data_IF_095647312642
#
_entry.id   IF_095647312642
#
_cell.length_a   1.000
_cell.length_b   1.000
_cell.length_c   1.000
_cell.angle_alpha   90.00
_cell.angle_beta   90.00
_cell.angle_gamma   90.00
#
_symmetry.space_group_name_H-M   'P 1'
#
loop_
_entity.id
_entity.type
_entity.pdbx_description
1 polymer ?
#
# COMPACT_ATOMS: atom_id res chain seq x y z
N UNK A 1 -15.31 1.87 2.49
CA UNK A 1 -14.72 0.90 2.33
C UNK A 1 -16.41 -0.57 2.17
N UNK A 2 -17.73 0.65 1.34
CA UNK A 2 -18.70 0.45 0.68
C UNK A 2 -18.84 0.98 -0.35
N UNK A 3 -18.41 2.01 -0.81
CA UNK A 3 -17.97 2.59 -2.28
C UNK A 3 -17.39 1.84 -3.03
N UNK A 4 -16.15 1.25 -2.58
CA UNK A 4 -15.28 0.31 -3.55
C UNK A 4 -15.76 -0.72 -3.87
N UNK A 5 -16.13 -1.13 -3.57
CA UNK A 5 -17.38 -2.73 -3.48
C UNK A 5 -18.16 -2.50 -4.85
N UNK A 6 -19.22 -1.26 -4.36
CA UNK A 6 -20.18 -0.75 -5.45
C UNK A 6 -19.41 -0.29 -6.60
N UNK A 7 -18.20 -0.04 -6.51
CA UNK A 7 -17.43 0.49 -8.38
C UNK A 7 -17.01 -0.72 -8.91
N UNK A 8 -16.49 -2.15 -8.25
CA UNK A 8 -16.32 -3.10 -9.09
C UNK A 8 -17.27 -4.25 -8.97
N UNK A 9 -18.59 -4.03 -8.28
CA UNK A 9 -19.83 -5.00 -8.57
C UNK A 9 -19.97 -3.79 -10.02
N UNK A 10 -19.88 -2.76 -10.28
CA UNK A 10 -21.09 -1.77 -11.34
C UNK A 10 -19.89 -2.03 -12.16
N UNK A 11 -18.84 -2.42 -12.41
CA UNK A 11 -18.20 -2.91 -13.43
C UNK A 11 -18.28 -3.85 -13.91
N UNK A 12 -18.71 -5.21 -13.08
CA UNK A 12 -18.94 -6.58 -13.46
C UNK A 12 -20.11 -6.42 -14.00
N UNK A 13 -21.54 -5.76 -13.30
CA UNK A 13 -22.86 -5.40 -13.27
C UNK A 13 -22.95 -4.85 -14.97
N UNK A 14 -21.51 -4.29 -15.85
CA UNK A 14 -21.76 -3.48 -16.79
C UNK A 14 -21.62 -4.55 -17.69
N UNK A 15 -20.42 -5.51 -17.94
CA UNK A 15 -20.24 -6.82 -18.60
C UNK A 15 -21.23 -7.78 -18.91
N UNK A 16 -22.10 -7.52 -17.45
CA UNK A 16 -23.77 -8.67 -17.76
C UNK A 16 -24.37 -8.10 -18.60
N UNK A 17 -24.72 -6.57 -18.52
CA UNK A 17 -25.93 -6.19 -19.67
C UNK A 17 -25.98 -6.11 -20.96
N UNK A 18 -24.75 -6.44 -21.41
CA UNK A 18 -24.39 -6.74 -22.81
C UNK A 18 -24.68 -8.07 -23.67
N UNK A 19 -24.51 -9.18 -22.43
CA UNK A 19 -24.29 -10.25 -22.91
C UNK A 19 -25.94 -10.98 -22.16
N UNK A 20 -26.51 -12.22 -23.13
CA UNK A 20 -27.27 -12.70 -22.34
C UNK A 20 -26.70 -14.30 -22.19
N UNK A 21 -25.95 -14.05 -20.71
CA UNK A 21 -25.57 -14.93 -20.13
C UNK A 21 -26.31 -16.04 -19.35
N UNK A 22 -26.56 -17.02 -19.27
CA UNK A 22 -27.36 -17.40 -18.86
C UNK A 22 -26.60 -18.10 -17.23
N UNK A 23 -27.80 -17.93 -16.17
CA UNK A 23 -28.18 -17.86 -14.76
C UNK A 23 -26.74 -18.59 -14.47
N UNK A 24 -26.61 -19.89 -14.94
CA UNK A 24 -25.54 -21.15 -14.73
C UNK A 24 -24.44 -20.27 -14.55
N UNK A 25 -23.97 -19.48 -16.06
CA UNK A 25 -22.59 -19.52 -16.40
C UNK A 25 -22.36 -18.25 -15.21
N UNK A 26 -23.40 -17.47 -14.98
CA UNK A 26 -22.87 -15.98 -13.85
C UNK A 26 -22.69 -16.82 -12.80
N UNK A 27 -23.12 -17.85 -12.23
CA UNK A 27 -23.02 -18.57 -10.82
C UNK A 27 -21.47 -19.00 -10.97
N UNK A 28 -20.79 -20.17 -11.99
CA UNK A 28 -19.82 -20.23 -12.06
C UNK A 28 -18.78 -19.15 -12.48
N UNK A 29 -19.05 -18.02 -12.85
CA UNK A 29 -18.12 -16.91 -12.85
C UNK A 29 -17.45 -16.34 -11.54
N UNK A 30 -18.86 -16.39 -10.40
CA UNK A 30 -18.77 -15.98 -9.11
C UNK A 30 -18.27 -16.78 -8.38
N UNK A 31 -18.25 -18.44 -8.35
CA UNK A 31 -17.75 -19.46 -7.60
C UNK A 31 -15.95 -19.58 -8.07
N UNK A 32 -15.75 -18.99 -9.46
CA UNK A 32 -14.37 -19.32 -9.79
C UNK A 32 -13.65 -17.99 -9.11
N UNK A 33 -14.52 -16.85 -8.89
CA UNK A 33 -13.75 -15.98 -7.89
C UNK A 33 -13.75 -15.73 -6.65
N UNK A 34 -14.55 -16.71 -5.95
CA UNK A 34 -14.50 -17.10 -4.30
C UNK A 34 -15.51 -16.03 -4.09
N UNK A 35 -16.79 -15.41 -4.52
CA UNK A 35 -17.93 -14.90 -3.90
C UNK A 35 -19.08 -15.92 -3.92
N UNK A 36 -18.93 -15.89 -2.95
CA UNK A 36 -20.41 -16.65 -2.19
C UNK A 36 -21.57 -15.85 -2.04
N UNK A 37 -22.51 -15.84 -3.11
CA UNK A 37 -23.73 -16.09 -3.37
C UNK A 37 -24.78 -15.90 -2.70
N UNK A 38 -25.43 -14.83 -1.83
CA UNK A 38 -26.36 -15.44 -0.77
C UNK A 38 -27.57 -14.27 -1.62
N UNK A 39 -28.54 -14.89 -2.39
CA UNK A 39 -29.74 -14.19 -2.80
C UNK A 39 -30.79 -14.83 -2.63
N UNK A 40 -32.16 -14.52 -1.71
CA UNK A 40 -33.08 -14.79 -1.81
C UNK A 40 -33.95 -14.54 -3.08
N UNK A 41 -34.14 -15.88 -3.38
CA UNK A 41 -35.40 -15.21 -4.29
C UNK A 41 -37.36 -14.95 -4.25
N UNK A 42 -37.19 -13.69 -3.83
CA UNK A 42 -39.22 -13.76 -3.83
C UNK A 42 -39.60 -13.44 -4.45
N UNK A 43 -40.47 -14.59 -5.25
CA UNK A 43 -41.56 -14.18 -6.20
C UNK A 43 -42.59 -13.31 -5.83
N UNK A 44 -42.79 -12.10 -6.30
CA UNK A 44 -43.72 -11.64 -5.88
C UNK A 44 -43.79 -10.66 -7.54
N UNK A 45 -45.68 -11.15 -8.36
CA UNK A 45 -46.08 -10.58 -9.48
C UNK A 45 -46.31 -9.16 -9.14
N UNK A 46 -45.77 -7.95 -9.63
CA UNK A 46 -46.64 -7.13 -9.88
C UNK A 46 -46.17 -5.66 -9.65
N UNK A 47 -45.15 -5.36 -9.18
CA UNK A 47 -44.22 -3.95 -9.19
C UNK A 47 -42.70 -4.22 -9.71
N UNK A 48 -42.21 -3.00 -10.78
CA UNK A 48 -41.23 -2.71 -10.94
C UNK A 48 -40.44 -1.80 -9.90
N UNK A 49 -39.98 -2.74 -9.25
CA UNK A 49 -38.88 -1.62 -7.62
C UNK A 49 -37.13 -2.47 -8.60
N UNK A 50 -36.81 -1.66 -8.77
CA UNK A 50 -35.18 -1.74 -9.14
C UNK A 50 -34.92 -1.88 -7.83
N UNK A 51 -34.27 -3.78 -7.06
CA UNK A 51 -33.71 -4.30 -6.56
C UNK A 51 -32.81 -3.94 -6.38
N UNK A 52 -31.74 -2.69 -5.22
CA UNK A 52 -30.53 -3.02 -4.52
C UNK A 52 -30.04 -4.26 -4.74
N UNK A 53 -28.96 -4.73 -5.54
CA UNK A 53 -28.16 -5.93 -4.94
C UNK A 53 -27.24 -5.53 -4.34
N UNK A 54 -27.21 -5.87 -3.27
CA UNK A 54 -26.23 -5.92 -1.99
C UNK A 54 -25.30 -7.10 -2.41
N UNK A 55 -24.18 -6.82 -2.57
CA UNK A 55 -23.04 -8.32 -2.89
C UNK A 55 -22.07 -7.70 -1.24
N UNK A 56 -22.10 -8.59 -0.42
CA UNK A 56 -21.38 -8.33 1.01
C UNK A 56 -20.24 -9.99 0.61
N UNK A 57 -19.34 -9.03 0.32
CA UNK A 57 -17.92 -9.74 0.26
C UNK A 57 -17.26 -10.29 1.93
N UNK A 58 -18.09 -11.07 2.32
CA UNK A 58 -17.78 -11.38 3.48
C UNK A 58 -15.87 -11.78 3.32
N UNK A 59 -14.97 -11.16 3.82
CA UNK A 59 -13.80 -11.53 4.47
C UNK A 59 -13.44 -12.66 4.69
N UNK A 60 -12.89 -13.68 3.58
CA UNK A 60 -12.56 -15.13 3.80
C UNK A 60 -11.90 -15.27 5.86
N UNK A 61 -12.51 -15.61 6.29
CA UNK A 61 -12.35 -15.31 7.22
C UNK A 61 -11.23 -16.61 7.40
N UNK A 62 -10.10 -15.97 7.35
CA UNK A 62 -8.18 -17.36 7.32
C UNK A 62 -8.66 -17.00 8.90
N UNK A 63 -9.33 -18.75 9.04
CA UNK A 63 -8.74 -18.95 10.18
C UNK A 63 -7.78 -18.84 10.57
N UNK A 64 -7.57 -18.21 11.65
CA UNK A 64 -6.04 -18.06 12.37
C UNK A 64 -5.50 -19.25 12.40
N UNK A 65 -4.43 -19.70 11.62
CA UNK A 65 -3.63 -20.80 12.24
C UNK A 65 -2.96 -20.39 13.11
N UNK A 66 -3.31 -21.64 13.66
CA UNK A 66 -2.26 -21.59 15.25
C UNK A 66 -1.15 -20.86 15.15
N UNK A 67 -1.42 -19.43 15.46
CA UNK A 67 0.18 -18.94 15.44
C UNK A 67 0.69 -19.16 16.99
N UNK A 68 1.52 -19.67 17.21
CA UNK A 68 2.27 -20.01 18.39
C UNK A 68 3.10 -18.51 18.38
N UNK A 69 3.06 -18.11 19.80
CA UNK A 69 3.45 -17.31 20.27
C UNK A 69 5.10 -16.62 20.18
N UNK A 70 5.38 -15.73 20.04
CA UNK A 70 6.89 -15.22 19.43
C UNK A 70 7.88 -15.95 20.95
N UNK A 71 8.77 -16.16 20.89
CA UNK A 71 9.47 -16.40 21.32
C UNK A 71 9.97 -15.32 22.49
N UNK A 72 10.11 -15.08 24.21
CA UNK A 72 10.30 -14.06 24.64
C UNK A 72 11.37 -13.40 24.18
N UNK A 73 12.83 -14.58 23.80
CA UNK A 73 13.77 -13.68 23.41
C UNK A 73 13.76 -13.24 21.95
N UNK A 74 12.90 -13.13 21.57
CA UNK A 74 12.62 -12.49 19.97
C UNK A 74 12.21 -11.29 20.26
N UNK A 75 11.40 -11.15 21.44
CA UNK A 75 10.09 -10.32 21.70
C UNK A 75 10.69 -9.24 22.33
N UNK A 76 11.66 -9.17 22.91
CA UNK A 76 12.89 -8.49 23.76
C UNK A 76 13.59 -7.30 22.92
N UNK A 77 14.01 -7.61 21.82
CA UNK A 77 14.84 -7.03 20.91
C UNK A 77 13.99 -6.32 19.76
N UNK A 78 12.54 -6.99 20.12
CA UNK A 78 11.59 -6.08 18.09
C UNK A 78 10.97 -5.07 18.56
N UNK A 79 11.21 -4.01 17.93
CA UNK A 79 10.50 -2.81 17.63
C UNK A 79 9.62 -2.68 17.16
N UNK A 80 8.03 -2.88 16.95
CA UNK A 80 7.37 -2.69 16.45
C UNK A 80 6.23 -1.09 15.76
N UNK A 81 6.29 -1.67 14.70
CA UNK A 81 5.82 -0.09 13.85
C UNK A 81 4.13 0.13 14.69
N UNK A 82 3.60 1.87 14.45
CA UNK A 82 2.29 1.53 14.38
C UNK A 82 1.86 0.59 13.84
N UNK A 83 0.65 0.11 14.24
CA UNK A 83 -0.56 -0.83 13.75
C UNK A 83 0.67 -2.26 12.88
N UNK A 84 1.38 -2.24 13.50
CA UNK A 84 2.17 -3.77 13.21
C UNK A 84 1.55 -4.55 14.16
N UNK A 85 1.43 -6.13 13.13
CA UNK A 85 0.29 -7.11 13.47
C UNK A 85 1.32 -8.38 13.58
N UNK A 86 2.14 -8.92 14.35
CA UNK A 86 2.57 -10.43 14.15
C UNK A 86 1.97 -11.59 13.06
N UNK A 87 2.35 -12.14 12.20
CA UNK A 87 1.50 -12.82 11.79
C UNK A 87 1.73 -14.35 12.05
N UNK A 88 3.28 -14.60 11.60
CA UNK A 88 4.00 -15.51 12.22
C UNK A 88 5.44 -15.65 11.76
N UNK A 89 5.67 -16.64 12.58
CA UNK A 89 7.28 -17.24 12.41
C UNK A 89 7.65 -18.68 12.02
N UNK A 90 8.99 -18.80 11.74
CA UNK A 90 9.74 -19.81 12.22
C UNK A 90 11.41 -19.95 12.37
N UNK A 91 11.60 -20.70 12.85
CA UNK A 91 13.12 -20.89 13.58
C UNK A 91 13.98 -21.94 12.50
N UNK A 92 15.03 -20.49 11.66
CA UNK A 92 15.26 -20.88 10.34
C UNK A 92 17.27 -20.72 10.47
N UNK A 93 18.01 -21.21 9.66
CA UNK A 93 19.50 -20.73 9.13
C UNK A 93 19.31 -20.03 7.92
N UNK A 94 19.95 -18.38 7.94
CA UNK A 94 20.26 -17.56 6.77
C UNK A 94 21.52 -18.75 5.69
N UNK A 95 20.99 -18.76 4.72
CA UNK A 95 22.13 -19.42 3.92
C UNK A 95 22.85 -18.41 2.64
N UNK A 96 24.26 -18.04 2.56
CA UNK A 96 24.87 -17.51 1.77
C UNK A 96 25.47 -18.00 0.63
N UNK A 97 24.93 -17.44 -0.83
CA UNK A 97 25.94 -18.11 -1.75
C UNK A 97 27.06 -17.49 -1.69
N UNK A 98 27.94 -18.20 -1.72
CA UNK A 98 29.25 -17.58 -1.88
C UNK A 98 29.96 -17.99 -3.06
N UNK A 99 29.89 -16.86 -4.35
CA UNK A 99 30.67 -17.18 -5.32
C UNK A 99 31.64 -18.05 -5.82
N UNK A 100 32.33 -17.72 -4.50
CA UNK A 100 33.99 -18.43 -4.27
C UNK A 100 33.73 -19.50 -4.13
N UNK A 101 33.36 -19.94 -2.96
CA UNK A 101 32.84 -21.21 -2.58
C UNK A 101 32.75 -22.57 -3.62
N UNK A 102 33.70 -23.17 -4.18
CA UNK A 102 33.35 -23.84 -5.08
C UNK A 102 32.56 -25.29 -4.83
N UNK A 103 32.10 -25.83 -3.48
CA UNK A 103 31.75 -26.40 -2.73
C UNK A 103 30.71 -25.91 -1.58
N UNK A 104 29.58 -25.56 -2.06
CA UNK A 104 28.15 -25.52 -1.14
C UNK A 104 28.09 -23.92 -0.85
N UNK A 105 26.73 -23.29 -0.51
CA UNK A 105 26.53 -22.99 0.36
C UNK A 105 26.94 -22.47 2.04
N UNK A 106 27.49 -21.27 2.23
CA UNK A 106 27.86 -21.18 3.57
C UNK A 106 26.37 -20.92 4.36
N UNK A 107 26.84 -21.82 5.70
CA UNK A 107 25.32 -21.57 6.18
C UNK A 107 25.78 -20.19 7.26
N UNK A 108 24.73 -19.86 7.57
CA UNK A 108 24.85 -18.34 8.38
C UNK A 108 24.16 -18.67 9.43
N UNK A 109 23.67 -17.45 10.26
CA UNK A 109 23.48 -17.47 11.71
C UNK A 109 22.02 -18.38 11.74
N UNK A 110 21.80 -18.97 13.02
CA UNK A 110 20.33 -19.23 13.01
C UNK A 110 19.60 -18.46 13.89
N UNK A 111 18.54 -18.30 13.38
CA UNK A 111 17.59 -17.20 14.10
C UNK A 111 16.20 -17.31 13.89
N UNK A 112 15.35 -16.26 14.26
CA UNK A 112 13.80 -16.81 13.67
C UNK A 112 13.36 -15.69 12.26
N UNK A 113 12.90 -16.01 11.51
CA UNK A 113 12.20 -15.02 10.32
C UNK A 113 10.84 -15.03 11.00
N UNK A 114 10.76 -13.89 11.21
CA UNK A 114 9.28 -13.32 11.43
C UNK A 114 8.87 -12.23 11.00
N UNK A 115 7.32 -12.81 10.48
CA UNK A 115 6.48 -12.20 9.78
C UNK A 115 5.29 -11.42 10.54
N UNK A 116 5.69 -10.36 9.56
CA UNK A 116 4.24 -9.42 10.17
C UNK A 116 3.56 -9.00 8.87
N UNK A 117 2.37 -8.22 8.79
CA UNK A 117 1.51 -7.27 8.20
C UNK A 117 2.21 -6.79 7.64
N UNK A 118 3.17 -5.71 7.89
CA UNK A 118 4.08 -5.14 6.93
C UNK A 118 5.47 -5.00 6.81
N UNK A 119 6.31 -6.14 7.40
CA UNK A 119 7.58 -6.49 7.60
C UNK A 119 7.81 -7.85 7.27
N UNK A 120 8.96 -8.51 6.81
CA UNK A 120 9.22 -9.70 7.09
C UNK A 120 10.70 -9.22 8.03
N UNK A 121 11.07 -9.60 8.80
CA UNK A 121 12.03 -9.87 9.91
C UNK A 121 12.90 -11.20 10.17
N UNK A 122 14.36 -11.34 10.30
CA UNK A 122 15.28 -12.06 10.63
C UNK A 122 15.63 -11.61 11.87
N UNK A 123 15.37 -12.10 12.99
CA UNK A 123 16.05 -11.97 14.18
C UNK A 123 16.90 -12.80 14.53
N UNK A 124 19.11 -12.84 14.66
CA UNK A 124 19.32 -14.15 15.18
C UNK A 124 19.88 -13.62 16.88
N UNK A 125 19.80 -14.65 17.08
CA UNK A 125 20.56 -14.26 18.73
C UNK A 125 22.61 -13.96 18.51
N UNK A 126 22.60 -13.20 18.91
CA UNK A 126 24.33 -12.42 18.71
C UNK A 126 24.88 -12.55 20.00
N UNK A 127 26.10 -13.22 20.10
CA UNK A 127 27.10 -12.90 21.61
C UNK A 127 27.43 -14.74 22.15
N UNK A 128 28.54 -14.79 22.27
CA UNK A 128 28.79 -15.73 23.22
C UNK A 128 28.48 -16.10 24.53
N UNK A 129 28.53 -15.04 25.44
CA UNK A 129 28.45 -14.75 26.49
C UNK A 129 27.04 -13.98 27.04
N UNK A 130 26.89 -13.10 25.99
CA UNK A 130 25.81 -12.30 26.47
C UNK A 130 24.69 -13.04 25.43
N UNK A 131 23.06 -12.90 25.55
CA UNK A 131 22.69 -13.66 24.48
C UNK A 131 21.50 -12.80 23.99
N UNK A 132 22.26 -11.70 23.49
CA UNK A 132 21.44 -10.22 22.46
C UNK A 132 20.83 -10.60 21.24
N UNK A 133 19.71 -10.95 21.19
CA UNK A 133 18.64 -10.86 20.22
C UNK A 133 19.17 -9.87 19.14
N UNK A 134 19.29 -9.63 17.56
CA UNK A 134 19.46 -8.42 16.91
C UNK A 134 18.58 -8.73 15.79
N UNK A 135 17.78 -8.10 14.81
CA UNK A 135 17.57 -8.08 13.43
C UNK A 135 18.51 -7.82 12.87
N UNK A 136 19.07 -8.72 11.92
CA UNK A 136 20.23 -9.06 11.12
C UNK A 136 19.39 -8.25 9.26
N UNK A 137 18.15 -9.08 9.33
CA UNK A 137 17.29 -8.84 8.08
C UNK A 137 15.90 -7.94 8.19
N UNK A 138 15.63 -7.12 7.30
CA UNK A 138 14.26 -6.62 7.63
C UNK A 138 13.95 -6.12 6.27
N UNK A 139 12.88 -6.90 5.28
CA UNK A 139 12.25 -6.03 4.38
C UNK A 139 10.66 -5.86 4.29
N UNK A 140 10.10 -4.63 3.83
CA UNK A 140 8.88 -4.32 3.36
C UNK A 140 7.98 -5.51 3.01
N UNK A 141 6.96 -5.75 3.16
CA UNK A 141 5.94 -6.54 2.07
C UNK A 141 5.69 -6.26 0.93
N UNK A 142 5.77 -4.97 0.62
CA UNK A 142 5.90 -3.92 -0.69
C UNK A 142 6.84 -4.52 -1.54
N UNK A 143 8.02 -4.44 -0.37
CA UNK A 143 9.02 -4.36 -1.10
C UNK A 143 9.82 -6.06 -1.89
N UNK A 144 8.79 -7.22 -1.53
CA UNK A 144 9.32 -8.16 -1.64
C UNK A 144 8.62 -8.47 -3.19
N UNK A 145 9.46 -8.98 -3.76
CA UNK A 145 8.66 -9.28 -5.64
C UNK A 145 8.11 -10.63 -5.51
N UNK A 146 9.27 -11.37 -5.02
CA UNK A 146 8.39 -12.87 -5.26
C UNK A 146 9.20 -13.81 -4.24
N UNK A 147 8.63 -14.91 -3.58
CA UNK A 147 8.43 -15.93 -2.32
C UNK A 147 8.87 -17.36 -3.10
N UNK A 148 9.85 -17.92 -2.86
CA UNK A 148 9.88 -18.90 -3.66
C UNK A 148 10.72 -20.52 -2.85
N UNK A 149 10.21 -21.53 -2.78
CA UNK A 149 10.87 -22.65 -2.62
C UNK A 149 11.83 -23.54 -3.23
N UNK A 150 13.02 -23.61 -2.46
CA UNK A 150 13.80 -24.74 -3.46
C UNK A 150 14.31 -25.48 -2.04
N UNK A 151 14.97 -26.56 -2.87
CA UNK A 151 15.79 -27.47 -2.05
C UNK A 151 17.22 -27.29 -2.18
N UNK A 152 18.00 -27.89 -1.06
CA UNK A 152 19.59 -27.53 -0.72
C UNK A 152 19.62 -29.28 0.16
N UNK A 153 20.56 -29.68 -0.90
CA UNK A 153 20.84 -31.27 -0.56
C UNK A 153 19.73 -32.16 -0.04
N UNK A 154 19.63 -31.92 1.72
CA UNK A 154 18.82 -32.64 2.33
C UNK A 154 17.47 -31.89 3.33
N UNK A 155 17.44 -30.14 2.75
CA UNK A 155 17.00 -29.21 3.57
C UNK A 155 15.86 -28.49 2.39
N UNK A 156 14.70 -28.37 2.79
CA UNK A 156 14.21 -27.16 2.31
C UNK A 156 14.66 -25.62 2.39
N UNK A 157 14.77 -24.71 1.23
CA UNK A 157 14.92 -23.54 1.29
C UNK A 157 14.12 -22.44 0.81
N UNK A 158 14.03 -21.70 1.95
CA UNK A 158 13.18 -20.38 1.16
C UNK A 158 13.81 -19.77 0.60
N UNK A 159 13.27 -18.84 -0.43
CA UNK A 159 14.23 -17.71 -1.29
C UNK A 159 13.24 -16.38 -1.41
N UNK A 160 13.89 -15.24 -0.79
CA UNK A 160 13.08 -14.23 -1.00
C UNK A 160 13.57 -13.05 -1.72
N UNK A 161 12.91 -12.73 -2.90
CA UNK A 161 13.52 -11.86 -4.26
C UNK A 161 12.98 -10.56 -3.50
N UNK A 162 13.82 -9.22 -3.47
CA UNK A 162 13.30 -7.99 -3.64
C UNK A 162 13.55 -7.38 -4.60
N UNK A 163 13.02 -6.03 -4.57
CA UNK A 163 12.62 -5.35 -6.10
C UNK A 163 13.75 -4.79 -6.37
N UNK A 164 14.72 -4.80 -5.60
CA UNK A 164 16.32 -4.65 -6.16
C UNK A 164 16.94 -5.33 -6.90
N UNK A 165 16.88 -7.26 -7.31
CA UNK A 165 17.05 -8.05 -7.25
C UNK A 165 18.29 -8.69 -6.82
N UNK A 166 17.89 -8.46 -5.44
CA UNK A 166 18.78 -9.06 -4.14
C UNK A 166 17.66 -10.20 -3.44
N UNK A 167 18.60 -11.25 -3.07
CA UNK A 167 17.77 -12.45 -2.75
C UNK A 167 18.08 -12.84 -1.43
N UNK A 168 17.27 -12.59 -0.66
CA UNK A 168 17.61 -14.01 0.77
C UNK A 168 17.53 -15.14 0.92
N UNK A 169 18.30 -16.08 1.38
CA UNK A 169 18.14 -17.61 1.36
C UNK A 169 17.64 -18.52 3.12
N UNK A 170 17.05 -18.85 2.95
CA UNK A 170 17.03 -19.39 4.73
C UNK A 170 16.65 -21.18 4.57
N UNK A 171 16.97 -21.61 5.18
CA UNK A 171 17.06 -23.24 5.14
C UNK A 171 16.42 -23.75 6.67
N UNK A 172 15.59 -24.13 6.53
CA UNK A 172 15.04 -24.95 7.94
C UNK A 172 14.10 -26.26 6.82
N UNK A 173 13.76 -27.79 7.80
CA UNK A 173 13.15 -28.46 7.84
C UNK A 173 11.54 -27.96 7.75
N UNK A 174 11.11 -28.48 6.91
CA UNK A 174 9.39 -27.83 6.41
C UNK A 174 9.26 -26.01 6.26
N UNK A 175 10.25 -25.67 5.69
CA UNK A 175 10.47 -23.92 5.47
C UNK A 175 8.52 -23.44 4.29
N UNK A 176 8.68 -24.30 3.91
CA UNK A 176 7.72 -24.28 2.55
C UNK A 176 6.46 -24.14 3.06
N UNK A 177 6.30 -24.34 4.49
CA UNK A 177 5.04 -24.03 4.98
C UNK A 177 4.60 -22.69 4.87
N UNK A 178 5.66 -22.02 5.21
CA UNK A 178 5.55 -19.94 5.55
C UNK A 178 5.12 -19.85 4.13
N UNK A 179 5.53 -20.07 3.00
CA UNK A 179 5.71 -19.72 1.10
C UNK A 179 4.02 -19.17 1.22
N UNK A 180 2.90 -20.05 1.61
CA UNK A 180 0.90 -19.77 1.53
C UNK A 180 1.12 -18.41 2.15
N UNK A 181 1.62 -18.41 3.31
CA UNK A 181 1.64 -17.18 4.57
C UNK A 181 2.23 -16.10 4.26
N UNK A 182 2.83 -16.05 4.28
CA UNK A 182 4.01 -14.81 3.20
C UNK A 182 3.51 -14.66 2.08
N UNK A 183 2.45 -14.94 0.89
CA UNK A 183 1.87 -14.54 -0.16
C UNK A 183 0.56 -14.30 0.95
N UNK A 184 -0.21 -14.48 1.37
CA UNK A 184 -1.22 -13.89 1.40
C UNK A 184 -0.96 -12.77 2.36
N UNK A 185 0.05 -12.38 3.20
CA UNK A 185 0.49 -11.08 3.65
C UNK A 185 0.68 -10.30 2.83
N UNK A 186 1.51 -10.77 1.91
CA UNK A 186 2.06 -9.88 0.44
C UNK A 186 0.66 -9.29 -0.03
N UNK A 187 -0.18 -10.14 -0.51
CA UNK A 187 -1.56 -9.63 -1.04
C UNK A 187 -2.32 -8.87 -0.25
N UNK A 188 -2.55 -9.32 1.25
CA UNK A 188 -3.33 -8.30 2.07
C UNK A 188 -2.61 -6.95 2.16
N UNK A 189 -1.33 -6.64 2.12
CA UNK A 189 -0.92 -5.50 2.76
C UNK A 189 -0.71 -4.79 1.38
N UNK A 190 -0.98 -5.48 -0.25
CA UNK A 190 -0.89 -4.37 -1.81
C UNK A 190 -2.63 -3.99 -1.31
N UNK A 191 -3.59 -4.83 -1.14
CA UNK A 191 -4.47 -4.13 -1.14
C UNK A 191 -4.75 -2.80 0.02
N UNK A 192 -4.34 -3.04 1.01
CA UNK A 192 -3.96 -2.14 1.91
C UNK A 192 -3.67 -0.80 2.00
N UNK A 193 -2.22 -0.93 0.85
CA UNK A 193 -1.75 0.38 0.43
C UNK A 193 -2.54 0.81 -0.91
N UNK A 194 -3.29 0.02 -1.36
CA UNK A 194 -3.93 0.45 -2.49
C UNK A 194 -5.44 1.18 -1.93
N UNK A 195 -5.90 0.92 -1.29
CA UNK A 195 -6.93 1.58 0.12
C UNK A 195 -6.67 3.04 0.39
N UNK A 196 -4.78 3.02 0.58
CA UNK A 196 -4.78 4.10 1.17
C UNK A 196 -4.31 5.14 -0.12
N UNK A 197 -3.88 5.18 -0.68
CA UNK A 197 -3.23 5.37 -2.09
C UNK A 197 -4.47 6.28 -2.38
N UNK A 198 -5.52 5.40 -2.51
CA UNK A 198 -7.09 5.76 -2.82
C UNK A 198 -7.38 6.87 -2.11
N UNK A 199 -7.16 6.82 -0.80
CA UNK A 199 -7.58 7.63 0.17
C UNK A 199 -6.76 9.22 0.10
N UNK A 200 -5.57 8.90 -0.20
CA UNK A 200 -4.79 10.08 -0.01
C UNK A 200 -4.77 11.24 -1.64
N UNK A 201 -5.25 10.21 -2.30
CA UNK A 201 -5.65 10.50 -3.78
C UNK A 201 -6.87 11.42 -3.96
N UNK A 202 -7.92 11.56 -3.07
CA UNK A 202 -9.20 11.92 -2.87
C UNK A 202 -8.87 12.98 -2.15
N UNK A 203 -7.82 13.48 -1.70
CA UNK A 203 -7.61 14.89 -1.00
C UNK A 203 -6.98 15.70 -1.72
N UNK A 204 -6.76 15.73 -3.19
CA UNK A 204 -6.51 17.28 -3.67
C UNK A 204 -7.03 16.68 -5.13
N UNK A 205 -8.27 16.85 -4.79
CA UNK A 205 -9.72 17.42 -6.05
C UNK A 205 -10.07 18.74 -4.62
N UNK A 206 -8.92 19.54 -4.35
CA UNK A 206 -9.96 20.78 -3.80
C UNK A 206 -10.28 21.35 -4.88
N UNK A 207 -11.59 21.12 -5.16
CA UNK A 207 -12.28 22.12 -6.35
C UNK A 207 -12.19 23.29 -6.64
N UNK A 208 -11.50 23.38 -7.71
CA UNK A 208 -11.04 24.84 -7.81
C UNK A 208 -12.06 26.13 -7.31
N UNK A 209 -13.04 25.52 -8.07
CA UNK A 209 -14.41 26.35 -7.73
C UNK A 209 -14.48 26.52 -6.24
N UNK A 210 -14.23 25.98 -4.90
CA UNK A 210 -14.29 26.25 -4.11
C UNK A 210 -12.87 26.80 -3.62
N UNK A 211 -12.08 26.70 -3.82
CA UNK A 211 -10.58 27.78 -4.13
C UNK A 211 -11.26 29.12 -4.09
N UNK A 212 -11.53 29.07 -5.68
CA UNK A 212 -12.06 30.68 -6.66
C UNK A 212 -13.33 31.32 -5.54
N UNK A 213 -14.43 30.49 -4.71
CA UNK A 213 -15.22 31.00 -4.12
C UNK A 213 -15.11 31.65 -2.76
N UNK A 214 -13.77 30.83 -2.34
CA UNK A 214 -13.31 31.05 -0.87
C UNK A 214 -12.66 32.12 -1.43
N UNK A 215 -11.49 32.61 -2.37
CA UNK A 215 -10.68 34.11 -2.85
C UNK A 215 -11.70 34.90 -3.19
N UNK A 216 -13.09 34.28 -3.88
CA UNK A 216 -13.83 35.62 -4.14
C UNK A 216 -14.56 36.22 -2.91
N UNK A 217 -15.19 35.49 -2.03
CA UNK A 217 -15.59 35.68 -0.95
C UNK A 217 -15.06 36.72 0.02
N UNK A 218 -13.34 35.92 0.04
CA UNK A 218 -12.62 36.39 1.00
C UNK A 218 -11.82 37.85 0.50
N UNK A 219 -11.87 37.94 -0.74
CA UNK A 219 -11.01 38.84 -1.04
C UNK A 219 -9.57 38.52 -0.60
N UNK A 220 -8.60 38.42 -1.63
CA UNK A 220 -7.04 38.37 -1.40
C UNK A 220 -7.02 39.71 -1.03
N UNK A 221 -7.05 40.40 0.20
CA UNK A 221 -6.22 41.57 0.51
C UNK A 221 -4.63 41.47 0.13
N UNK A 222 -4.41 41.37 -0.86
CA UNK A 222 -2.97 41.68 -1.08
C UNK A 222 -2.75 42.54 0.19
N UNK A 223 -1.61 42.20 1.34
CA UNK A 223 -2.15 43.80 1.98
C UNK A 223 -0.99 44.64 2.04
N UNK A 224 -0.04 44.37 0.70
CA UNK A 224 0.96 45.29 0.34
C UNK A 224 1.81 44.65 -0.48
N UNK A 225 1.93 45.46 -1.82
CA UNK A 225 3.14 44.78 -2.32
C UNK A 225 4.63 45.60 -2.82
N UNK A 226 5.43 44.66 -2.35
CA UNK A 226 6.57 45.90 -2.49
C UNK A 226 8.06 45.67 -3.53
N UNK A 227 8.15 47.06 -4.04
CA UNK A 227 8.62 47.02 -5.16
C UNK A 227 10.23 46.54 -5.36
N UNK A 228 10.33 45.68 -5.66
CA UNK A 228 11.69 44.68 -6.12
C UNK A 228 13.05 45.42 -6.38
N UNK A 229 12.66 46.43 -6.71
CA UNK A 229 14.04 47.49 -6.66
C UNK A 229 14.32 48.93 -5.60
N UNK A 230 13.46 48.89 -5.26
CA UNK A 230 13.46 49.85 -3.97
C UNK A 230 13.02 49.43 -2.67
N UNK A 231 12.32 48.49 -2.55
CA UNK A 231 11.52 47.70 -1.48
C UNK A 231 10.30 48.60 -1.01
N UNK A 232 9.80 49.70 -1.58
CA UNK A 232 9.02 50.68 -1.25
C UNK A 232 7.30 50.21 -1.44
N UNK A 233 6.06 50.33 -1.05
CA UNK A 233 5.65 49.86 -0.98
C UNK A 233 4.46 50.39 -1.65
N UNK A 234 3.72 49.65 -2.86
CA UNK A 234 2.96 50.21 -3.85
C UNK A 234 1.16 49.39 -3.44
N UNK A 235 0.53 50.37 -3.76
CA UNK A 235 -0.83 50.01 -3.84
C UNK A 235 -1.32 49.63 -5.10
N UNK A 236 -1.78 48.70 -5.33
CA UNK A 236 -1.90 47.55 -6.56
C UNK A 236 -3.15 48.18 -7.29
N UNK A 237 -3.22 48.91 -8.39
CA UNK A 237 -4.53 49.27 -9.04
C UNK A 237 -5.53 48.08 -9.26
N UNK A 238 -6.81 48.47 -9.46
CA UNK A 238 -7.85 47.49 -9.51
C UNK A 238 -7.94 46.85 -11.24
N UNK A 239 -6.99 47.82 -11.78
CA UNK A 239 -7.00 47.09 -13.15
C UNK A 239 -5.43 47.83 -14.30
N UNK A 240 -5.17 47.01 -14.29
CA UNK A 240 -3.53 47.18 -15.20
C UNK A 240 -2.83 46.19 -15.89
N UNK A 241 -2.33 45.63 -16.94
CA UNK A 241 -1.53 45.24 -17.48
C UNK A 241 0.01 45.36 -16.65
N UNK A 242 0.49 47.05 -16.23
CA UNK A 242 2.04 46.91 -16.01
C UNK A 242 1.68 48.19 -14.79
N UNK A 243 2.59 48.30 -14.00
CA UNK A 243 2.34 48.92 -12.94
C UNK A 243 3.67 49.78 -12.48
N UNK A 244 3.97 51.17 -12.70
CA UNK A 244 4.91 51.77 -12.26
C UNK A 244 5.51 52.80 -11.30
N UNK A 245 5.97 51.75 -10.45
CA UNK A 245 6.23 52.21 -8.81
C UNK A 245 6.73 53.88 -8.83
N UNK A 246 5.53 54.76 -7.85
CA UNK A 246 5.90 55.57 -7.69
C UNK A 246 7.22 56.40 -7.67
N UNK A 247 8.08 55.77 -6.63
CA UNK A 247 9.76 56.46 -6.11
C UNK A 247 10.77 55.88 -7.18
N UNK A 248 10.32 54.67 -8.21
CA UNK A 248 12.22 54.34 -8.93
C UNK A 248 11.69 54.72 -10.48
N UNK A 249 10.26 55.05 -10.79
CA UNK A 249 9.80 54.68 -12.11
C UNK A 249 10.34 53.31 -12.89
N UNK A 250 10.24 52.02 -12.18
CA UNK A 250 10.70 51.24 -12.60
C UNK A 250 9.45 50.64 -13.21
N UNK A 251 9.39 49.55 -14.29
CA UNK A 251 8.10 49.02 -14.62
C UNK A 251 8.08 47.80 -14.00
N UNK A 252 7.03 47.77 -13.34
CA UNK A 252 6.74 46.33 -12.55
C UNK A 252 5.58 45.57 -13.88
N UNK A 253 6.13 44.32 -14.17
CA UNK A 253 5.06 43.17 -14.48
C UNK A 253 4.48 42.43 -14.10
N UNK A 254 3.11 43.08 -13.22
CA UNK A 254 2.47 41.70 -12.27
C UNK A 254 2.55 40.36 -13.24
N UNK A 255 3.41 39.27 -12.20
CA UNK A 255 3.38 38.01 -12.97
C UNK A 255 1.68 37.26 -12.11
N UNK A 256 1.03 37.55 -13.05
CA UNK A 256 -0.30 36.30 -12.72
C UNK A 256 0.30 34.89 -11.85
N UNK A 257 -0.19 34.78 -10.52
CA UNK A 257 0.23 34.03 -9.51
C UNK A 257 -0.50 32.78 -10.53
N UNK A 258 -1.78 32.97 -11.01
CA UNK A 258 -2.74 31.59 -11.94
C UNK A 258 -1.48 31.33 -12.78
N UNK A 259 -0.96 31.80 -13.92
CA UNK A 259 0.25 31.47 -14.69
C UNK A 259 1.25 30.38 -14.35
N UNK A 260 1.93 30.89 -12.93
CA UNK A 260 3.06 30.25 -12.67
C UNK A 260 2.19 29.17 -12.06
N UNK A 261 0.89 29.27 -10.80
CA UNK A 261 0.38 27.81 -10.36
C UNK A 261 0.16 26.80 -11.82
N UNK A 262 0.20 27.51 -12.98
CA UNK A 262 -0.30 26.72 -14.02
C UNK A 262 0.58 26.07 -14.72
N UNK A 263 1.92 26.72 -14.64
CA UNK A 263 3.33 25.84 -14.98
C UNK A 263 3.91 24.82 -13.88
N UNK A 264 3.22 24.82 -12.62
CA UNK A 264 3.76 23.93 -11.54
C UNK A 264 2.86 22.18 -11.65
N UNK A 265 1.83 22.58 -12.00
CA UNK A 265 0.59 21.69 -12.86
C UNK A 265 0.97 21.03 -14.00
#
# INVERSE_FOLDING_TARGET
>A
MFSYINAIAAGLFSEFKDKRICRACQRELLDSKGIEYKGYLGTRRGSKRIRELTVELKPTANEHANVSPLPDEVNNGLFWQKDEKYVAHSRCTECFDDPMAMWGAKAGKTGYLVITNQRILFACTIGFRSKTSAIIFGINLEDVFSVSGGKIAFGDKLIILDKNNNYRNFMQGNIHSLIPVINSAISDRKVLIQSEKEKSRIHVLLDFSSIQDEMSKGGIIMTTYNCPKCNASLEIPESGKVLFCKYCNTAIKPVDIFDRIKSFL
#
